data_IF_295481468865
#
_entry.id   IF_295481468865
#
_cell.length_a   1.000
_cell.length_b   1.000
_cell.length_c   1.000
_cell.angle_alpha   90.00
_cell.angle_beta   90.00
_cell.angle_gamma   90.00
#
_symmetry.space_group_name_H-M   'P 1'
#
loop_
_entity.id
_entity.type
_entity.pdbx_description
1 polymer ?
#
# COMPACT_ATOMS: atom_id res chain seq x y z
N UNK A 1 11.32 5.84 4.06
CA UNK A 1 11.80 7.01 3.34
C UNK A 1 12.13 7.88 4.23
N UNK A 2 13.37 8.94 3.94
CA UNK A 2 13.93 9.95 4.51
C UNK A 2 12.46 10.99 4.20
N UNK A 3 12.23 10.98 3.60
CA UNK A 3 11.15 11.85 3.08
C UNK A 3 9.66 11.95 4.35
N UNK A 4 9.20 10.87 4.63
CA UNK A 4 8.48 10.54 5.65
C UNK A 4 8.99 11.00 6.74
N UNK A 5 10.37 10.79 7.29
CA UNK A 5 10.64 10.84 8.70
C UNK A 5 10.82 12.98 8.25
N UNK A 6 11.03 13.41 7.10
CA UNK A 6 11.29 15.13 7.40
C UNK A 6 9.38 15.53 7.06
N UNK A 7 8.33 14.81 6.71
CA UNK A 7 7.15 15.24 6.65
C UNK A 7 6.81 15.82 5.14
N UNK A 8 7.55 15.43 4.38
CA UNK A 8 7.63 15.65 2.65
C UNK A 8 6.66 14.80 1.97
N UNK A 9 5.92 15.70 1.17
CA UNK A 9 5.02 14.57 0.55
C UNK A 9 5.80 14.08 -1.00
N UNK A 10 5.44 12.73 -1.36
CA UNK A 10 6.56 12.07 -1.87
C UNK A 10 6.27 12.20 -3.42
N UNK A 11 4.62 11.31 -2.98
CA UNK A 11 3.97 11.35 -4.35
C UNK A 11 4.77 10.29 -5.57
N UNK A 12 5.07 10.62 -6.98
CA UNK A 12 5.98 9.88 -7.59
C UNK A 12 6.83 10.02 -7.66
N UNK A 13 7.49 10.97 -6.94
CA UNK A 13 8.75 11.19 -6.71
C UNK A 13 9.66 9.86 -5.94
N UNK A 14 10.53 8.93 -6.78
CA UNK A 14 10.61 7.35 -6.11
C UNK A 14 12.15 8.10 -5.45
N UNK A 15 11.52 8.16 -4.09
CA UNK A 15 12.47 8.00 -2.73
C UNK A 15 12.64 6.54 -2.09
N UNK A 16 13.77 6.21 -1.97
CA UNK A 16 14.01 4.63 -1.94
C UNK A 16 13.67 4.58 -0.15
N UNK A 17 13.82 3.33 -0.22
CA UNK A 17 13.62 2.90 1.18
C UNK A 17 15.04 3.50 2.45
N UNK A 18 14.99 4.25 3.06
CA UNK A 18 16.26 4.26 4.17
C UNK A 18 16.18 2.88 5.14
N UNK A 19 17.24 3.08 6.33
CA UNK A 19 17.52 1.81 7.25
C UNK A 19 16.45 1.25 8.09
N UNK A 20 15.38 2.62 8.22
CA UNK A 20 14.23 2.41 8.91
C UNK A 20 13.05 1.48 8.23
N UNK A 21 13.41 2.04 7.02
CA UNK A 21 12.22 1.59 5.89
C UNK A 21 12.50 0.03 5.48
N UNK A 22 13.53 -0.42 5.70
CA UNK A 22 14.00 -1.67 5.17
C UNK A 22 13.74 -2.49 6.15
N UNK A 23 13.57 -2.34 7.60
CA UNK A 23 13.23 -3.10 8.64
C UNK A 23 12.10 -2.95 9.02
N UNK A 24 11.53 -2.04 8.08
CA UNK A 24 9.85 -2.07 8.08
C UNK A 24 9.09 -3.11 7.22
N UNK A 25 10.08 -3.45 6.09
CA UNK A 25 9.70 -4.20 5.10
C UNK A 25 10.13 -5.68 5.18
N UNK A 26 11.22 -5.93 6.26
CA UNK A 26 11.74 -7.03 6.24
C UNK A 26 10.55 -7.73 7.67
N UNK A 27 10.09 -6.77 8.80
CA UNK A 27 9.13 -7.38 9.53
C UNK A 27 7.59 -7.82 9.03
N UNK A 28 7.46 -6.80 8.01
CA UNK A 28 6.05 -7.46 7.16
C UNK A 28 6.49 -8.65 6.29
N UNK A 29 7.53 -9.13 5.67
CA UNK A 29 7.89 -10.42 5.32
C UNK A 29 8.00 -11.18 6.60
N UNK A 30 8.38 -10.89 7.58
CA UNK A 30 8.50 -12.04 8.67
C UNK A 30 7.05 -12.13 9.56
N UNK A 31 5.76 -11.21 9.07
CA UNK A 31 4.93 -12.03 9.54
C UNK A 31 4.44 -12.99 8.47
N UNK A 32 4.46 -12.27 7.16
CA UNK A 32 3.46 -13.26 6.53
C UNK A 32 4.57 -14.72 5.88
N UNK A 33 5.72 -15.07 5.93
CA UNK A 33 6.51 -15.96 6.39
C UNK A 33 6.22 -16.95 7.61
N UNK A 34 5.84 -16.64 8.94
CA UNK A 34 5.23 -17.40 9.68
C UNK A 34 4.01 -17.89 9.64
N UNK A 35 2.73 -16.95 8.83
CA UNK A 35 1.59 -17.58 8.50
C UNK A 35 1.46 -18.70 7.59
N UNK A 36 2.36 -18.52 6.53
CA UNK A 36 2.72 -20.02 5.60
C UNK A 36 3.14 -20.70 6.55
N UNK A 37 4.45 -20.75 7.06
CA UNK A 37 4.97 -22.20 7.75
C UNK A 37 4.08 -22.30 8.68
N UNK A 38 3.02 -22.09 9.30
CA UNK A 38 2.03 -22.09 10.06
C UNK A 38 0.30 -22.99 8.96
N UNK A 39 1.09 -22.87 7.57
CA UNK A 39 -0.05 -23.33 6.96
C UNK A 39 -1.12 -22.78 6.28
N UNK A 40 -1.09 -21.57 6.70
CA UNK A 40 -1.78 -20.72 6.44
C UNK A 40 -1.58 -20.18 4.87
N UNK A 41 -2.42 -19.68 4.23
CA UNK A 41 -1.79 -19.49 2.55
C UNK A 41 -2.84 -18.44 2.47
N UNK A 42 -2.44 -16.80 3.12
CA UNK A 42 -3.46 -15.63 3.37
C UNK A 42 -2.92 -15.16 1.83
N UNK A 43 -2.94 -15.32 0.79
CA UNK A 43 -2.85 -14.78 -0.46
C UNK A 43 -2.04 -15.95 -1.60
N UNK A 44 -1.98 -15.83 -2.87
CA UNK A 44 -1.27 -16.39 -3.77
C UNK A 44 -0.48 -16.08 -4.93
N UNK A 45 -0.67 -14.46 -5.19
CA UNK A 45 0.03 -13.51 -5.61
C UNK A 45 0.27 -11.89 -4.82
N UNK A 46 1.44 -11.78 -5.45
CA UNK A 46 1.80 -9.71 -5.09
C UNK A 46 1.57 -9.17 -6.38
N UNK A 47 0.89 -8.03 -5.93
CA UNK A 47 0.84 -7.22 -7.05
C UNK A 47 1.54 -5.75 -6.36
N UNK A 48 2.28 -5.21 -6.83
CA UNK A 48 3.17 -4.34 -6.45
C UNK A 48 3.47 -3.32 -6.97
N UNK A 49 3.46 -1.94 -6.72
CA UNK A 49 3.74 -0.68 -7.28
C UNK A 49 4.87 -0.64 -8.06
N UNK A 50 5.46 0.20 -9.05
CA UNK A 50 6.81 -0.19 -9.87
C UNK A 50 7.54 1.03 -8.77
N UNK A 51 7.04 1.84 -7.75
CA UNK A 51 7.90 2.66 -7.40
C UNK A 51 9.11 2.40 -6.58
N UNK A 52 10.08 2.52 -6.11
CA UNK A 52 11.02 1.50 -5.35
C UNK A 52 11.00 0.65 -3.88
N UNK A 53 9.93 2.12 -3.01
CA UNK A 53 9.95 1.48 -1.69
C UNK A 53 8.57 0.83 -1.49
N UNK A 54 7.98 1.06 -2.65
CA UNK A 54 7.34 -0.19 -2.54
C UNK A 54 7.47 -1.94 -3.42
N UNK A 55 8.08 -1.50 -4.41
CA UNK A 55 8.78 -2.79 -4.95
C UNK A 55 9.48 -3.35 -3.94
N UNK A 56 10.64 -2.74 -3.38
CA UNK A 56 11.82 -3.13 -2.45
C UNK A 56 10.60 -4.14 -1.33
N UNK A 57 9.23 -3.52 -1.18
CA UNK A 57 9.01 -3.95 0.44
C UNK A 57 8.03 -5.26 -0.54
N UNK A 58 7.82 -5.40 -1.40
CA UNK A 58 6.94 -6.42 -1.81
C UNK A 58 8.18 -7.73 -2.15
N UNK A 59 9.51 -7.17 -2.52
CA UNK A 59 10.51 -8.44 -3.17
C UNK A 59 10.91 -8.81 -1.62
N UNK A 60 11.21 -8.27 -0.86
CA UNK A 60 11.46 -8.18 0.85
C UNK A 60 10.58 -9.36 1.46
N UNK A 61 9.11 -8.94 1.09
CA UNK A 61 7.90 -10.15 1.81
C UNK A 61 8.05 -11.16 0.83
N UNK A 62 8.33 -11.58 -0.22
CA UNK A 62 7.99 -12.72 -1.36
C UNK A 62 9.83 -13.48 -0.48
N UNK A 63 11.06 -12.82 -1.01
CA UNK A 63 11.71 -13.65 -0.33
C UNK A 63 11.80 -14.22 1.01
N UNK A 64 11.39 -13.30 1.97
CA UNK A 64 10.95 -14.49 3.33
C UNK A 64 10.50 -15.36 3.51
N UNK A 65 9.29 -15.05 2.56
CA UNK A 65 8.10 -16.66 2.20
C UNK A 65 9.32 -17.37 2.12
N UNK A 66 9.70 -17.24 0.84
CA UNK A 66 10.05 -18.19 0.30
C UNK A 66 11.94 -18.75 1.12
N UNK A 67 12.04 -18.15 1.74
CA UNK A 67 13.45 -18.32 2.15
C UNK A 67 13.04 -19.27 3.22
N UNK A 68 11.61 -19.07 3.97
CA UNK A 68 11.70 -19.72 4.89
C UNK A 68 10.71 -20.91 4.82
N UNK A 69 10.92 -21.55 3.77
CA UNK A 69 10.69 -22.99 3.00
C UNK A 69 9.05 -22.38 2.39
N UNK A 70 8.55 -21.58 2.21
CA UNK A 70 7.28 -21.66 1.80
C UNK A 70 7.20 -20.92 0.06
N UNK A 71 6.01 -21.09 -0.81
CA UNK A 71 5.55 -21.33 -1.71
C UNK A 71 6.56 -19.73 -2.39
N UNK A 72 7.20 -20.04 -3.80
CA UNK A 72 7.47 -19.07 -5.04
C UNK A 72 6.48 -18.48 -5.18
N UNK A 73 6.11 -17.12 -4.81
CA UNK A 73 4.98 -16.34 -5.32
C UNK A 73 5.43 -15.87 -6.37
N UNK A 74 4.21 -15.63 -7.27
CA UNK A 74 4.28 -14.44 -8.38
C UNK A 74 4.26 -13.21 -7.90
N UNK A 75 5.07 -12.23 -8.72
CA UNK A 75 5.66 -10.62 -8.15
C UNK A 75 5.19 -10.25 -9.27
N UNK A 76 4.12 -9.50 -9.50
CA UNK A 76 3.64 -8.98 -10.86
C UNK A 76 3.32 -6.77 -10.34
N UNK A 77 4.45 -6.55 -11.40
CA UNK A 77 4.14 -4.85 -11.24
C UNK A 77 2.82 -4.78 -12.32
N UNK A 78 2.07 -3.62 -11.65
CA UNK A 78 1.14 -2.65 -11.95
C UNK A 78 1.53 -1.67 -11.45
N UNK A 79 1.38 -0.61 -13.14
CA UNK A 79 1.73 1.13 -12.90
C UNK A 79 0.72 1.79 -12.09
N UNK A 80 -0.62 1.03 -12.42
CA UNK A 80 -1.91 2.19 -11.88
C UNK A 80 -1.63 1.58 -9.98
N UNK A 81 -1.11 1.14 -9.48
CA UNK A 81 -0.85 1.21 -8.07
C UNK A 81 0.48 2.47 -7.91
N UNK A 82 0.68 3.15 -8.76
CA UNK A 82 1.95 4.21 -8.19
C UNK A 82 1.00 5.01 -6.94
N UNK A 83 1.76 5.87 -6.41
CA UNK A 83 1.37 6.95 -5.18
C UNK A 83 0.38 8.09 -6.73
N UNK A 84 -0.28 8.99 -6.01
CA UNK A 84 -0.49 10.03 -6.04
C UNK A 84 0.47 10.75 -6.44
N UNK A 85 0.40 11.73 -7.67
CA UNK A 85 1.00 12.89 -8.32
C UNK A 85 0.80 13.57 -7.49
N UNK A 86 1.54 14.65 -6.58
CA UNK A 86 1.17 15.85 -5.89
C UNK A 86 1.53 17.10 -6.60
N UNK A 87 2.33 16.37 -7.75
CA UNK A 87 2.42 18.12 -8.91
C UNK A 87 3.64 19.05 -8.00
N UNK A 88 3.57 19.95 -8.00
CA UNK A 88 4.18 20.99 -7.11
C UNK A 88 4.40 20.76 -5.59
N UNK A 89 3.89 19.90 -5.46
CA UNK A 89 3.70 20.16 -3.70
C UNK A 89 4.93 18.35 -3.69
N UNK A 90 5.13 17.89 -4.25
CA UNK A 90 6.47 17.01 -4.24
C UNK A 90 7.45 17.66 -4.08
N UNK A 91 8.33 16.85 -3.10
CA UNK A 91 9.08 17.47 -1.81
C UNK A 91 9.12 19.12 -1.11
N UNK A 92 7.60 19.20 -1.02
CA UNK A 92 7.20 20.40 -0.06
C UNK A 92 7.08 19.59 1.09
N UNK A 93 6.93 19.98 2.30
CA UNK A 93 6.17 19.63 3.67
C UNK A 93 4.58 19.71 3.60
N UNK A 94 3.89 18.29 3.62
CA UNK A 94 3.08 18.02 4.18
C UNK A 94 2.34 19.19 4.98
N UNK A 95 1.46 20.09 4.39
CA UNK A 95 0.48 21.25 4.73
C UNK A 95 -1.08 21.10 4.78
N UNK A 96 -1.85 22.31 4.66
CA UNK A 96 -2.65 22.62 5.06
C UNK A 96 -3.65 22.18 3.56
N UNK A 97 -3.00 21.95 2.67
CA UNK A 97 -3.75 21.48 1.41
C UNK A 97 -4.15 20.57 1.03
N UNK A 98 -3.92 19.06 2.31
CA UNK A 98 -3.45 18.38 2.00
C UNK A 98 -4.98 17.57 2.21
N UNK A 99 -6.16 17.98 3.41
CA UNK A 99 -7.17 17.73 3.44
C UNK A 99 -8.02 18.30 2.80
N UNK A 100 -7.92 19.77 2.37
CA UNK A 100 -9.21 20.03 1.05
C UNK A 100 -8.72 19.20 -0.32
N UNK A 101 -7.50 18.77 -0.37
CA UNK A 101 -7.58 17.69 -1.22
C UNK A 101 -8.48 16.57 -0.97
N UNK A 102 -8.34 15.88 -0.15
CA UNK A 102 -9.42 14.89 0.11
C UNK A 102 -10.81 15.32 0.24
N UNK A 103 -11.16 16.17 1.01
CA UNK A 103 -12.35 16.44 1.38
C UNK A 103 -13.14 17.25 0.38
N UNK A 104 -12.35 18.18 -0.10
CA UNK A 104 -12.98 19.69 -0.68
C UNK A 104 -12.98 19.76 -2.34
N UNK A 105 -12.27 18.60 -2.65
CA UNK A 105 -11.59 18.90 -4.32
C UNK A 105 -10.79 19.55 -4.61
N UNK A 106 -9.64 20.20 -3.62
CA UNK A 106 -8.41 21.55 -4.18
C UNK A 106 -8.07 20.28 -4.89
N UNK A 107 -7.30 20.68 -5.89
CA UNK A 107 -6.18 20.00 -6.33
C UNK A 107 -4.61 20.71 -6.44
N UNK A 108 -3.46 20.89 -5.97
CA UNK A 108 -2.60 21.73 -6.50
C UNK A 108 -2.07 21.35 -7.57
N UNK A 109 -1.48 22.55 -8.39
CA UNK A 109 -0.98 22.22 -9.99
C UNK A 109 -0.25 20.93 -10.27
N UNK A 110 -0.49 20.81 -11.49
CA UNK A 110 0.15 19.42 -11.85
C UNK A 110 0.10 18.48 -11.19
N UNK A 111 -0.97 18.55 -10.17
CA UNK A 111 -1.69 17.38 -8.91
C UNK A 111 -2.42 16.63 -9.73
N UNK A 112 -2.78 14.90 -9.60
CA UNK A 112 -3.82 14.25 -9.57
C UNK A 112 -5.24 14.48 -8.72
N UNK A 113 -5.99 15.13 -8.80
CA UNK A 113 -7.27 14.61 -8.02
C UNK A 113 -7.52 13.61 -7.08
N UNK A 114 -8.33 13.95 -5.92
CA UNK A 114 -8.06 12.75 -5.28
C UNK A 114 -9.71 11.75 -5.70
N UNK A 115 -10.27 12.21 -6.87
CA UNK A 115 -11.52 11.69 -7.45
C UNK A 115 -10.63 10.43 -8.46
N UNK A 116 -9.36 11.14 -9.32
CA UNK A 116 -8.74 10.32 -10.14
C UNK A 116 -7.80 9.48 -9.90
N UNK A 117 -7.70 9.91 -8.49
CA UNK A 117 -6.84 8.38 -7.70
C UNK A 117 -7.35 7.42 -7.52
N UNK A 118 -8.98 7.93 -6.75
CA UNK A 118 -9.71 6.76 -6.55
C UNK A 118 -10.59 6.14 -7.88
N UNK A 119 -10.64 6.72 -8.56
CA UNK A 119 -11.38 6.15 -9.77
C UNK A 119 -10.02 5.18 -10.63
N UNK A 120 -8.27 5.36 -10.35
CA UNK A 120 -7.75 4.57 -10.91
C UNK A 120 -7.65 3.84 -9.73
N UNK A 121 -7.25 3.66 -8.32
CA UNK A 121 -7.13 2.72 -7.60
C UNK A 121 -8.15 1.56 -7.39
N UNK A 122 -9.68 1.95 -7.71
CA UNK A 122 -10.81 0.85 -7.01
C UNK A 122 -10.45 0.33 -8.85
N UNK A 123 -10.34 1.05 -9.85
CA UNK A 123 -10.23 0.36 -11.26
C UNK A 123 -8.99 -0.75 -11.05
N UNK A 124 -7.61 -0.86 -10.80
CA UNK A 124 -6.78 -1.37 -10.48
C UNK A 124 -6.89 -2.84 -9.99
N UNK A 125 -7.45 -2.34 -8.63
CA UNK A 125 -8.20 -3.79 -7.49
C UNK A 125 -9.09 -4.48 -8.30
N UNK A 126 -10.00 -3.87 -8.78
CA UNK A 126 -11.30 -4.35 -9.15
C UNK A 126 -10.78 -5.18 -10.58
N UNK A 127 -9.58 -4.71 -11.39
CA UNK A 127 -9.22 -5.67 -12.33
C UNK A 127 -8.45 -6.61 -11.80
N UNK A 128 -7.60 -6.84 -11.16
CA UNK A 128 -6.87 -7.68 -10.54
C UNK A 128 -7.87 -9.01 -9.68
N UNK A 129 -8.73 -8.46 -9.04
CA UNK A 129 -10.44 -9.35 -8.67
C UNK A 129 -11.28 -10.25 -9.36
N UNK A 130 -10.60 -9.98 -11.27
CA UNK A 130 -11.30 -11.04 -11.72
C UNK A 130 -10.66 -12.15 -11.76
N UNK A 131 -9.25 -12.31 -11.53
CA UNK A 131 -8.42 -13.80 -11.09
C UNK A 131 -9.05 -14.05 -10.30
N UNK A 132 -9.06 -15.34 -9.81
CA UNK A 132 -9.42 -16.55 -8.43
C UNK A 132 -8.22 -16.08 -7.78
N UNK A 133 -8.61 -16.46 -6.29
CA UNK A 133 -7.69 -16.25 -5.53
C UNK A 133 -7.19 -14.41 -5.03
N UNK A 134 -5.93 -14.92 -3.82
CA UNK A 134 -6.24 -13.91 -3.23
C UNK A 134 -4.99 -12.79 -3.49
N UNK A 135 -5.29 -11.67 -3.80
CA UNK A 135 -4.06 -10.92 -4.35
C UNK A 135 -3.12 -10.20 -2.66
N UNK A 136 -2.21 -10.00 -2.79
CA UNK A 136 -1.21 -9.12 -1.80
C UNK A 136 -0.96 -7.56 -2.31
N UNK A 137 -1.46 -6.39 -2.05
CA UNK A 137 -1.19 -5.27 -2.78
C UNK A 137 -0.03 -4.81 -2.17
N UNK A 138 1.05 -4.48 -2.41
CA UNK A 138 2.00 -3.53 -1.71
C UNK A 138 1.97 -2.22 -2.71
N UNK A 139 1.63 -1.13 -2.12
CA UNK A 139 1.66 0.15 -2.45
C UNK A 139 1.54 1.22 -1.87
N UNK A 140 0.82 2.41 -1.42
CA UNK A 140 1.57 3.97 -0.71
C UNK A 140 -0.08 4.10 -0.30
N UNK A 141 0.37 5.47 0.59
CA UNK A 141 -0.78 5.86 1.41
C UNK A 141 -1.69 6.60 1.16
N UNK A 142 -1.42 7.30 0.33
CA UNK A 142 -2.69 8.37 -0.43
C UNK A 142 -3.71 7.38 -1.17
N UNK A 143 -3.15 6.32 -2.30
CA UNK A 143 -3.51 5.83 -3.15
C UNK A 143 -4.68 4.32 -2.11
N UNK A 144 -4.63 4.48 -0.71
CA UNK A 144 -4.55 3.45 -0.01
C UNK A 144 -5.94 4.22 0.92
N UNK A 145 -5.74 5.38 1.06
CA UNK A 145 -6.29 5.92 1.17
C UNK A 145 -8.05 6.31 0.39
N UNK A 146 -7.61 6.30 -1.02
CA UNK A 146 -8.86 7.20 -1.70
C UNK A 146 -9.19 5.31 -2.20
N UNK A 147 -8.42 4.44 -2.04
CA UNK A 147 -9.58 2.89 -2.34
C UNK A 147 -10.02 3.06 -0.94
N UNK A 148 -10.31 3.47 0.33
CA UNK A 148 -10.96 2.85 1.70
C UNK A 148 -11.75 3.90 1.38
N UNK A 149 -11.76 5.16 0.57
CA UNK A 149 -13.32 6.37 -0.28
C UNK A 149 -14.05 5.16 -0.64
N UNK A 150 -13.80 4.10 -1.59
CA UNK A 150 -13.83 3.64 -2.53
C UNK A 150 -14.65 2.35 -1.93
N UNK A 151 -14.33 2.05 -0.59
CA UNK A 151 -14.82 0.80 -0.08
C UNK A 151 -16.05 1.50 1.17
N UNK A 152 -16.11 2.66 0.98
CA UNK A 152 -17.03 3.07 2.36
C UNK A 152 -16.69 3.35 3.59
N UNK A 153 -15.16 3.42 3.78
CA UNK A 153 -14.21 2.88 5.01
C UNK A 153 -13.82 4.77 5.31
N UNK A 154 -13.71 4.77 6.68
CA UNK A 154 -13.15 6.07 7.04
C UNK A 154 -11.96 6.13 6.57
N UNK A 155 -11.94 7.60 5.27
CA UNK A 155 -10.92 8.25 4.83
C UNK A 155 -9.57 8.92 5.85
N UNK A 156 -10.12 9.32 6.27
CA UNK A 156 -8.70 10.32 7.21
C UNK A 156 -8.50 9.41 8.16
N UNK A 157 -7.99 8.08 8.08
CA UNK A 157 -6.98 7.16 9.59
C UNK A 157 -5.84 7.15 8.67
N UNK A 158 -4.96 7.60 9.69
CA UNK A 158 -3.06 7.44 9.64
C UNK A 158 -2.78 6.01 9.74
N UNK A 159 -2.44 5.27 9.47
CA UNK A 159 -1.83 3.76 8.92
C UNK A 159 -0.25 4.26 9.44
N UNK A 160 0.55 3.29 9.80
CA UNK A 160 1.66 2.95 10.26
C UNK A 160 2.17 2.20 8.99
N UNK A 161 3.73 2.40 8.55
CA UNK A 161 4.28 1.86 6.83
C UNK A 161 4.23 0.37 7.26
N UNK A 162 3.98 -0.13 5.84
CA UNK A 162 4.45 -1.60 6.07
C UNK A 162 3.44 -2.53 7.24
N UNK A 163 2.36 -2.38 7.28
CA UNK A 163 1.61 -3.02 8.66
C UNK A 163 0.76 -4.29 7.57
N UNK A 164 0.79 -5.17 7.65
CA UNK A 164 -0.02 -6.19 6.69
C UNK A 164 -1.09 -5.99 7.03
N UNK A 165 -2.46 -5.82 6.55
CA UNK A 165 -3.45 -5.32 6.44
C UNK A 165 -4.48 -6.74 6.03
N UNK A 166 -5.71 -7.12 6.48
CA UNK A 166 -6.83 -7.82 5.74
C UNK A 166 -8.14 -7.18 6.05
N UNK A 167 -8.07 -7.17 4.42
CA UNK A 167 -9.57 -6.44 3.99
C UNK A 167 -10.44 -7.75 3.58
N UNK A 168 -11.39 -7.75 3.67
CA UNK A 168 -12.76 -8.78 3.72
C UNK A 168 -13.86 -7.90 3.82
N UNK A 169 -14.88 -8.13 2.54
CA UNK A 169 -15.73 -7.65 1.98
C UNK A 169 -17.32 -8.52 2.80
N UNK A 170 -18.01 -7.81 3.07
CA UNK A 170 -19.20 -8.07 3.67
C UNK A 170 -20.70 -7.61 3.13
N UNK A 171 -21.57 -8.41 3.60
CA UNK A 171 -23.02 -7.79 2.86
C UNK A 171 -22.97 -6.01 3.26
N UNK A 172 -22.96 -5.73 4.31
CA UNK A 172 -22.91 -4.22 5.07
C UNK A 172 -21.64 -3.29 4.49
N UNK A 173 -20.79 -3.84 3.51
CA UNK A 173 -19.81 -3.44 3.18
C UNK A 173 -17.85 -3.87 3.26
N UNK A 174 -17.08 -2.82 3.96
CA UNK A 174 -15.72 -3.80 4.05
C UNK A 174 -15.43 -3.99 5.80
N UNK A 175 -14.38 -4.60 5.94
CA UNK A 175 -13.77 -4.74 7.20
C UNK A 175 -11.82 -4.95 6.83
N UNK A 176 -11.31 -4.13 7.83
CA UNK A 176 -9.97 -4.20 7.68
C UNK A 176 -9.50 -4.32 8.90
N UNK A 177 -8.91 -5.63 8.90
CA UNK A 177 -7.95 -6.12 10.24
C UNK A 177 -6.57 -6.15 10.03
N UNK A 178 -5.75 -5.52 11.24
CA UNK A 178 -3.93 -5.92 11.01
C UNK A 178 -3.83 -7.35 11.42
N UNK A 179 -2.86 -8.12 10.41
CA UNK A 179 -2.13 -8.88 10.81
C UNK A 179 -1.27 -8.47 12.06
N UNK A 180 -1.58 -8.80 13.22
CA UNK A 180 -0.44 -8.57 14.61
C UNK A 180 0.05 -9.36 14.56
N UNK A 181 1.18 -9.73 14.93
CA UNK A 181 1.83 -10.60 15.51
C UNK A 181 1.22 -11.30 16.70
N UNK A 182 1.00 -12.50 17.09
CA UNK A 182 1.25 -13.13 18.08
C UNK A 182 2.12 -12.70 19.13
N UNK A 183 1.98 -11.72 20.13
CA UNK A 183 3.32 -11.50 21.57
C UNK A 183 3.52 -12.92 21.72
N UNK A 184 4.46 -13.34 21.72
CA UNK A 184 5.01 -14.72 22.52
C UNK A 184 5.42 -13.82 23.61
#
# INVERSE_FOLDING_TARGET
TDWNLRGLSQGRTDIPLNSTGLAQAERAGQVFSRLFRNGEKPFDRIIASPLSRALVTAEHTRDAIRSSGGPDLPLIIDPELKEVCFGVQEGQPMGEWYDPWIEEGYTPEGAESFATLQARAVGAVNQTLKEDGTPLFVAHGALFRSLRAGMGLPVNVRLPNAIPLYLTPSETGWSILPYVPETV
#
